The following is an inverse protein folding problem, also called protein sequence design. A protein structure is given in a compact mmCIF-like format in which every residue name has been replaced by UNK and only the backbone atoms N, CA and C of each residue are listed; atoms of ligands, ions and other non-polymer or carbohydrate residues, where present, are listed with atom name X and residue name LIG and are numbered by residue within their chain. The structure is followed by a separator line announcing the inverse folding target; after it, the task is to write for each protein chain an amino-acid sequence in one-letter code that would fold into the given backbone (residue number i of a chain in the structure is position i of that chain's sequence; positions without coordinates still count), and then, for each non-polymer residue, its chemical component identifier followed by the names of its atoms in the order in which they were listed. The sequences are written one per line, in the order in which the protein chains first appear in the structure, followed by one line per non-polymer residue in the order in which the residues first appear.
data_IF_877002853210
#
_entry.id   IF_877002853210
#
_cell.length_a   1.000
_cell.length_b   1.000
_cell.length_c   1.000
_cell.angle_alpha   90.00
_cell.angle_beta   90.00
_cell.angle_gamma   90.00
#
_symmetry.space_group_name_H-M   'P 1'
#
loop_
_entity.id
_entity.type
_entity.pdbx_description
1 polymer ?
#
# COMPACT_ATOMS: atom_id res chain seq x y z
N UNK A 1 -12.42 0.81 -2.64
CA UNK A 1 -11.97 1.02 -1.02
C UNK A 1 -11.26 2.56 -1.06
N UNK A 2 -11.31 3.49 -0.21
CA UNK A 2 -10.74 4.29 0.30
C UNK A 2 -9.73 3.81 1.81
N UNK A 3 -8.65 4.19 1.32
CA UNK A 3 -7.59 3.85 2.58
C UNK A 3 -6.50 5.22 2.53
N UNK A 4 -6.35 5.62 4.01
CA UNK A 4 -5.16 6.94 4.10
C UNK A 4 -3.94 5.73 3.50
N UNK A 5 -2.78 7.06 3.51
CA UNK A 5 -1.60 6.13 2.85
C UNK A 5 -0.66 5.75 3.71
N UNK A 6 -1.12 7.21 5.16
CA UNK A 6 -0.65 6.37 6.57
C UNK A 6 -0.79 4.57 6.69
N UNK A 7 -2.26 4.33 7.08
CA UNK A 7 -2.49 3.40 7.24
C UNK A 7 -1.98 2.17 6.06
N UNK A 8 -1.76 2.24 4.53
CA UNK A 8 -1.45 1.27 3.69
C UNK A 8 -0.12 1.03 4.21
N UNK A 9 0.55 2.04 4.48
CA UNK A 9 2.14 2.26 5.10
C UNK A 9 2.39 1.13 6.20
N UNK A 10 1.98 1.65 7.07
CA UNK A 10 2.08 1.25 8.40
C UNK A 10 1.39 -0.70 8.55
N UNK A 11 0.60 -1.17 7.58
CA UNK A 11 -0.44 -2.22 7.38
C UNK A 11 0.69 -3.04 6.60
N UNK A 12 1.28 -2.27 5.75
CA UNK A 12 2.78 -3.21 4.60
C UNK A 12 3.82 -3.55 5.91
N UNK A 13 4.15 -2.44 6.36
CA UNK A 13 5.07 -2.62 7.25
C UNK A 13 5.06 -3.72 8.54
N UNK A 14 4.18 -3.48 9.09
CA UNK A 14 3.95 -4.64 10.31
C UNK A 14 3.63 -6.16 9.18
N UNK A 15 3.13 -5.99 8.32
CA UNK A 15 3.17 -7.34 7.45
C UNK A 15 4.42 -7.93 6.97
N UNK A 16 5.33 -7.23 7.43
CA UNK A 16 6.72 -7.65 7.19
C UNK A 16 7.43 -8.06 8.01
N UNK A 17 7.34 -7.44 9.46
CA UNK A 17 7.16 -8.62 10.39
C UNK A 17 7.41 -9.47 10.80
N UNK A 18 5.60 -9.85 10.56
CA UNK A 18 4.59 -10.63 10.74
C UNK A 18 4.94 -12.01 9.54
N UNK A 19 5.31 -11.75 8.55
CA UNK A 19 5.60 -12.47 7.09
C UNK A 19 4.52 -12.76 6.53
N UNK A 20 3.24 -11.47 6.38
CA UNK A 20 2.36 -11.09 5.69
C UNK A 20 1.81 -10.43 4.92
N UNK A 21 3.43 -9.45 4.39
CA UNK A 21 3.43 -9.22 3.30
C UNK A 21 2.56 -9.20 2.33
N UNK A 22 2.54 -10.09 1.49
CA UNK A 22 2.16 -10.65 0.51
C UNK A 22 0.65 -10.94 0.28
N UNK A 23 0.05 -11.41 1.40
CA UNK A 23 -1.23 -11.61 1.70
C UNK A 23 -1.87 -10.42 1.91
N UNK A 24 -1.38 -9.48 2.49
CA UNK A 24 -1.30 -7.25 2.77
C UNK A 24 -1.53 -7.02 1.32
N UNK A 25 -0.34 -7.24 0.34
CA UNK A 25 -0.24 -6.62 -0.82
C UNK A 25 -1.64 -6.93 -1.26
N UNK A 26 -1.80 -8.06 -1.54
CA UNK A 26 -3.06 -8.88 -2.28
C UNK A 26 -4.37 -8.63 -1.76
N UNK A 27 -4.37 -8.36 -0.61
CA UNK A 27 -5.56 -6.99 -0.14
C UNK A 27 -5.92 -6.34 -0.75
N UNK A 28 -4.70 -5.18 -0.98
CA UNK A 28 -4.78 -3.83 -1.84
C UNK A 28 -4.93 -4.25 -3.09
N UNK A 29 -4.75 -5.14 -4.20
CA UNK A 29 -4.72 -5.46 -4.89
C UNK A 29 -6.28 -5.94 -5.50
N UNK A 30 -6.49 -6.60 -4.54
CA UNK A 30 -8.18 -7.49 -4.66
C UNK A 30 -9.29 -6.25 -5.17
N UNK A 31 -9.88 -4.85 -4.88
CA UNK A 31 -10.68 -3.79 -5.28
C UNK A 31 -10.51 -3.81 -7.16
N UNK A 32 -11.47 -3.39 -7.57
CA UNK A 32 -11.27 -2.26 -8.83
C UNK A 32 -10.77 -1.30 -8.70
N UNK A 33 -11.26 -0.61 -8.19
CA UNK A 33 -10.71 0.52 -7.13
C UNK A 33 -10.15 0.81 -6.14
N UNK A 34 -8.96 1.31 -5.75
CA UNK A 34 -8.43 1.41 -4.40
C UNK A 34 -8.07 3.15 -4.50
N UNK A 35 -8.64 3.70 -3.68
CA UNK A 35 -8.47 5.24 -3.38
C UNK A 35 -7.75 5.77 -2.65
N UNK A 36 -6.08 5.79 -2.91
CA UNK A 36 -5.59 6.44 -1.49
C UNK A 36 -5.63 7.84 -1.29
N UNK A 37 -6.32 8.67 0.24
CA UNK A 37 -6.38 9.58 0.70
C UNK A 37 -5.58 9.75 1.43
N UNK A 38 -5.12 11.47 1.95
CA UNK A 38 -4.06 12.10 2.73
C UNK A 38 -2.33 12.05 2.44
N UNK A 39 -2.35 12.09 0.72
CA UNK A 39 -1.39 12.01 -0.02
C UNK A 39 -0.63 13.04 0.08
N UNK A 40 0.32 13.24 0.70
CA UNK A 40 1.55 14.29 1.32
C UNK A 40 1.26 15.43 2.21
N UNK A 41 0.20 14.65 2.88
CA UNK A 41 0.10 15.40 4.54
C UNK A 41 1.55 15.15 5.36
N UNK A 42 1.87 14.28 5.17
CA UNK A 42 3.17 13.58 5.89
C UNK A 42 4.25 13.32 4.97
N UNK A 43 5.40 13.53 5.24
CA UNK A 43 6.65 12.90 4.54
C UNK A 43 6.77 11.30 4.99
N UNK A 44 6.63 10.45 3.73
CA UNK A 44 6.59 9.05 3.98
C UNK A 44 7.94 8.66 4.26
N UNK A 45 7.78 7.55 5.38
CA UNK A 45 9.61 7.03 5.30
C UNK A 45 9.59 6.33 3.88
N UNK A 46 11.63 6.83 4.26
CA UNK A 46 11.59 5.70 2.72
C UNK A 46 11.76 4.41 2.30
N UNK A 47 11.50 4.41 3.68
CA UNK A 47 11.18 2.39 3.23
C UNK A 47 9.68 2.50 2.68
N UNK A 48 9.17 3.04 3.31
CA UNK A 48 7.62 2.87 2.77
C UNK A 48 7.16 3.31 1.36
N UNK A 49 8.14 4.44 0.41
CA UNK A 49 7.97 4.78 -0.72
C UNK A 49 7.66 3.92 -1.44
N UNK A 50 8.49 2.41 -1.45
CA UNK A 50 9.04 1.20 -2.26
C UNK A 50 7.63 0.68 -2.30
N UNK A 51 7.34 0.40 -0.74
CA UNK A 51 6.07 -0.28 -0.51
C UNK A 51 4.54 -0.01 -1.59
N UNK A 52 4.67 1.07 -0.80
CA UNK A 52 3.44 2.17 -1.85
C UNK A 52 3.61 2.57 -3.53
N UNK A 53 4.90 2.51 -3.49
CA UNK A 53 5.35 1.80 -5.31
C UNK A 53 4.92 0.87 -6.06
N UNK A 54 5.02 -0.80 -5.51
CA UNK A 54 4.87 -1.83 -5.15
C UNK A 54 3.04 -1.95 -5.40
N UNK A 55 2.61 -1.23 -5.20
CA UNK A 55 1.29 -1.51 -5.09
C UNK A 55 0.74 -0.91 -6.09
N UNK A 56 1.36 0.25 -6.58
CA UNK A 56 0.54 1.74 -7.71
C UNK A 56 1.27 0.36 -9.09
N UNK A 57 2.34 -0.35 -9.04
CA UNK A 57 2.90 -0.66 -10.53
C UNK A 57 2.14 -2.04 -10.35
N UNK A 58 1.92 -2.91 -9.38
CA UNK A 58 1.12 -4.07 -9.23
C UNK A 58 -0.38 -3.58 -10.03
N UNK A 59 -1.36 -2.48 -9.30
CA UNK A 59 -2.00 -2.45 -10.00
C UNK A 59 -1.97 -1.71 -11.79
N UNK A 60 -1.57 -0.74 -11.87
CA UNK A 60 -1.13 -0.43 -13.23
C UNK A 60 -0.77 -1.30 -14.29
N UNK A 61 -0.43 -2.57 -14.22
CA UNK A 61 -0.41 -3.79 -15.38
C UNK A 61 -1.04 -4.83 -14.68
N UNK A 62 -2.32 -4.60 -14.05
CA UNK A 62 -3.62 -5.19 -14.26
C UNK A 62 -4.54 -4.48 -14.89
N UNK A 63 -4.76 -3.54 -14.88
CA UNK A 63 -5.94 -2.81 -15.71
C UNK A 63 -5.47 -2.80 -17.35
#
# INVERSE_FOLDING_TARGET
MVTPISELLHNLNAAKVDNTYYQKVDYYLKPDLLVLDELGFKRLPGYSADDFFEIISKRYKKG
#
